data_IF_884871943609
#
_entry.id   IF_884871943609
#
_cell.length_a   1.000
_cell.length_b   1.000
_cell.length_c   1.000
_cell.angle_alpha   90.00
_cell.angle_beta   90.00
_cell.angle_gamma   90.00
#
_symmetry.space_group_name_H-M   'P 1'
#
loop_
_entity.id
_entity.type
_entity.pdbx_description
1 polymer ?
#
# COMPACT_ATOMS: atom_id res chain seq x y z
N UNK A 1 11.21 -3.84 11.00
CA UNK A 1 11.14 -3.65 9.50
C UNK A 1 9.96 -2.95 8.76
N UNK A 2 10.50 -2.27 7.30
CA UNK A 2 9.91 -0.87 6.97
C UNK A 2 9.31 -1.31 5.60
N UNK A 3 7.57 -0.76 5.29
CA UNK A 3 6.93 -1.56 4.52
C UNK A 3 6.06 -0.19 3.88
N UNK A 4 6.24 -0.07 2.15
CA UNK A 4 5.80 1.46 1.56
C UNK A 4 4.77 0.47 1.09
N UNK A 5 3.32 0.75 1.18
CA UNK A 5 2.36 0.56 0.75
C UNK A 5 1.91 1.41 -0.21
N UNK A 6 1.20 1.23 -1.33
CA UNK A 6 0.85 1.73 -2.65
C UNK A 6 -0.46 1.60 -2.67
N UNK A 7 -1.60 2.67 -3.06
CA UNK A 7 -3.23 2.68 -3.28
C UNK A 7 -2.24 3.11 -5.10
N UNK A 8 -2.77 2.34 -5.90
CA UNK A 8 -2.53 2.78 -7.39
C UNK A 8 -3.72 3.51 -8.27
N UNK A 9 -3.40 5.18 -8.34
CA UNK A 9 -4.44 5.35 -9.35
C UNK A 9 -3.43 6.48 -10.03
N UNK A 10 -3.98 6.36 -11.00
CA UNK A 10 -3.46 7.49 -12.25
C UNK A 10 -3.37 8.95 -12.10
N UNK A 11 -4.57 9.49 -11.06
CA UNK A 11 -4.80 10.85 -10.69
C UNK A 11 -4.57 11.31 -9.71
N UNK A 12 -5.20 9.99 -8.55
CA UNK A 12 -4.33 10.27 -7.39
C UNK A 12 -3.75 8.46 -7.29
N UNK A 13 -2.40 8.58 -6.46
CA UNK A 13 -1.50 7.93 -6.13
C UNK A 13 -1.66 7.61 -4.39
N UNK A 14 -2.08 6.82 -3.72
CA UNK A 14 -1.79 6.96 -2.31
C UNK A 14 -0.52 5.75 -1.72
N UNK A 15 0.34 6.33 -0.82
CA UNK A 15 1.24 5.81 -0.48
C UNK A 15 1.51 6.24 0.99
N UNK A 16 1.91 5.48 2.23
CA UNK A 16 1.77 4.86 3.04
C UNK A 16 2.89 4.05 3.71
N UNK A 17 4.17 4.63 4.63
CA UNK A 17 5.15 4.07 5.05
C UNK A 17 4.93 4.22 6.76
N UNK A 18 4.94 2.16 6.65
CA UNK A 18 4.91 1.98 8.30
C UNK A 18 5.95 0.68 8.61
N UNK A 19 6.16 0.88 9.46
CA UNK A 19 7.37 0.05 10.31
C UNK A 19 6.85 -0.47 11.25
N UNK A 20 7.55 -1.46 11.40
CA UNK A 20 7.18 -2.59 12.76
C UNK A 20 8.38 -3.11 12.84
N UNK A 21 8.26 -2.79 14.53
CA UNK A 21 9.15 -2.86 15.72
C UNK A 21 8.72 -4.50 16.47
N UNK A 22 9.03 -5.74 16.53
CA UNK A 22 8.35 -6.52 17.30
C UNK A 22 6.67 -6.85 16.99
N UNK A 23 5.69 -6.58 17.34
CA UNK A 23 4.75 -6.21 17.05
C UNK A 23 4.21 -5.24 16.96
N UNK A 24 4.55 -3.97 17.50
CA UNK A 24 4.00 -2.66 17.69
C UNK A 24 4.56 -2.15 15.86
N UNK A 25 3.11 -1.53 15.48
CA UNK A 25 3.26 -0.48 14.35
C UNK A 25 3.57 0.97 14.67
N UNK A 26 4.32 1.16 13.77
CA UNK A 26 4.92 2.49 13.92
C UNK A 26 4.40 3.31 12.83
N UNK A 27 3.79 4.63 12.43
CA UNK A 27 3.31 5.40 10.94
C UNK A 27 4.58 6.38 10.81
N UNK A 28 5.59 6.21 10.06
CA UNK A 28 6.31 7.04 9.85
C UNK A 28 6.35 8.15 8.80
N UNK A 29 5.57 7.97 7.44
CA UNK A 29 5.09 8.56 6.85
C UNK A 29 3.27 8.35 6.27
N UNK A 30 2.91 9.49 5.26
CA UNK A 30 1.80 8.98 4.12
C UNK A 30 1.30 10.46 3.92
N UNK A 31 0.72 10.22 2.43
CA UNK A 31 0.03 10.81 1.58
C UNK A 31 -0.60 10.73 0.45
N UNK A 32 -0.83 11.67 -0.43
CA UNK A 32 -0.97 11.20 -2.13
C UNK A 32 -0.39 12.39 -2.93
N UNK A 33 0.04 11.22 -4.14
CA UNK A 33 0.88 11.88 -5.51
C UNK A 33 -0.71 12.02 -5.82
N UNK A 34 -0.93 13.46 -6.48
CA UNK A 34 -1.84 13.94 -7.44
C UNK A 34 -1.33 14.55 -8.64
N UNK A 35 -1.97 14.07 -9.72
CA UNK A 35 -1.93 14.58 -10.66
C UNK A 35 -3.22 15.62 -11.42
N UNK A 36 -3.19 15.66 -12.69
CA UNK A 36 -4.24 16.28 -13.09
C UNK A 36 -4.85 15.43 -14.47
N UNK A 37 -5.88 15.22 -14.95
CA UNK A 37 -6.32 14.52 -16.34
C UNK A 37 -5.96 15.39 -17.68
N UNK A 38 -5.85 16.76 -16.95
CA UNK A 38 -5.52 17.78 -18.12
C UNK A 38 -4.33 16.75 -18.69
N UNK A 39 -3.31 16.50 -18.28
CA UNK A 39 -1.83 15.79 -18.67
C UNK A 39 -2.20 14.87 -19.47
N UNK A 40 -1.29 14.39 -20.64
CA UNK A 40 -1.01 13.66 -21.00
C UNK A 40 -0.75 12.10 -20.23
N UNK A 41 -1.47 10.95 -20.34
CA UNK A 41 -0.79 9.87 -19.72
C UNK A 41 0.35 9.66 -19.32
N UNK A 42 1.31 9.58 -20.14
CA UNK A 42 2.98 9.30 -20.42
C UNK A 42 3.52 10.65 -19.09
N UNK A 43 2.99 11.60 -19.20
CA UNK A 43 3.43 12.49 -18.26
C UNK A 43 2.95 12.48 -16.63
N UNK A 44 1.83 12.09 -16.52
CA UNK A 44 1.42 11.78 -15.28
C UNK A 44 2.02 10.35 -14.77
N UNK A 45 2.27 9.12 -15.53
CA UNK A 45 2.94 8.37 -15.09
C UNK A 45 4.36 8.64 -14.97
N UNK A 46 5.18 9.42 -15.29
CA UNK A 46 6.23 9.83 -15.43
C UNK A 46 6.57 10.78 -13.86
N UNK A 47 5.48 11.31 -13.77
CA UNK A 47 5.34 12.17 -12.05
C UNK A 47 5.69 11.08 -11.51
N UNK A 48 4.41 10.44 -11.69
CA UNK A 48 3.95 9.35 -10.30
C UNK A 48 5.52 8.87 -10.11
N UNK A 49 6.23 8.07 -10.94
CA UNK A 49 7.42 7.76 -10.83
C UNK A 49 8.51 8.14 -10.43
N UNK A 50 8.91 9.53 -10.60
CA UNK A 50 9.47 10.49 -10.08
C UNK A 50 9.65 10.75 -8.49
N UNK A 51 8.34 10.46 -7.82
CA UNK A 51 8.13 11.16 -7.03
C UNK A 51 7.77 9.76 -5.94
N UNK A 52 7.37 8.79 -6.84
CA UNK A 52 7.77 7.14 -5.48
C UNK A 52 9.54 6.81 -5.77
N UNK A 53 9.94 7.09 -6.79
CA UNK A 53 11.31 7.05 -6.38
C UNK A 53 12.17 8.06 -5.29
N UNK A 54 11.60 9.21 -5.09
CA UNK A 54 11.74 10.30 -3.85
C UNK A 54 11.48 9.83 -2.42
N UNK A 55 10.38 9.42 -2.70
CA UNK A 55 9.44 8.20 -1.55
C UNK A 55 10.91 7.21 -0.76
N UNK A 56 10.69 6.19 -1.69
CA UNK A 56 12.05 5.68 -1.68
C UNK A 56 13.27 5.84 -1.17
N UNK A 57 13.78 7.09 -1.61
CA UNK A 57 15.07 7.56 -1.36
C UNK A 57 15.21 7.62 0.09
N UNK A 58 14.30 8.66 0.20
CA UNK A 58 13.75 9.55 1.55
C UNK A 58 13.63 8.22 3.00
N UNK A 59 12.44 7.09 2.65
CA UNK A 59 12.73 6.31 3.57
C UNK A 59 12.85 4.62 3.44
N UNK A 60 13.43 4.48 2.68
CA UNK A 60 14.62 3.68 2.38
C UNK A 60 13.53 2.46 2.81
N UNK A 61 12.38 1.84 2.38
CA UNK A 61 11.66 1.28 2.64
C UNK A 61 12.58 -0.42 2.51
N UNK A 62 11.90 -1.29 3.45
CA UNK A 62 12.60 -3.09 3.16
C UNK A 62 12.09 -3.29 1.87
N UNK A 63 10.82 -3.31 1.86
CA UNK A 63 9.47 -3.68 1.08
C UNK A 63 8.58 -2.96 0.35
N UNK A 64 8.40 -3.12 -0.60
CA UNK A 64 7.10 -2.26 -1.02
C UNK A 64 5.44 -3.06 -1.76
N UNK A 65 4.49 -2.82 -0.92
CA UNK A 65 3.28 -3.76 -1.12
C UNK A 65 2.51 -2.82 -2.15
N UNK A 66 1.37 -3.29 -2.82
CA UNK A 66 1.05 -2.49 -4.05
C UNK A 66 -0.67 -3.16 -3.66
N UNK A 67 -1.47 -2.64 -3.70
CA UNK A 67 -2.76 -2.61 -4.00
C UNK A 67 -3.19 -3.20 -5.61
N UNK A 68 -3.46 -4.64 -5.80
CA UNK A 68 -4.30 -5.14 -7.05
C UNK A 68 -5.20 -4.48 -7.79
N UNK A 69 -5.53 -4.50 -9.06
CA UNK A 69 -6.65 -3.60 -9.17
C UNK A 69 -7.39 -4.30 -9.42
N UNK A 70 -9.03 -4.35 -9.28
CA UNK A 70 -10.54 -4.88 -9.22
C UNK A 70 -10.99 -4.89 -10.35
N UNK A 71 -11.32 -5.91 -11.34
CA UNK A 71 -11.89 -6.11 -12.80
C UNK A 71 -12.69 -6.66 -12.35
N UNK A 72 -13.85 -5.79 -11.66
CA UNK A 72 -15.36 -6.27 -11.68
C UNK A 72 -16.37 -5.65 -12.73
N UNK A 73 -16.16 -4.40 -12.89
CA UNK A 73 -17.53 -3.38 -13.91
C UNK A 73 -16.90 -2.52 -14.94
N UNK A 74 -15.59 -1.97 -14.82
CA UNK A 74 -15.05 -0.98 -15.55
C UNK A 74 -13.82 -1.06 -15.97
N UNK A 75 -13.42 -1.85 -17.67
CA UNK A 75 -12.13 -2.09 -17.89
C UNK A 75 -11.13 -0.75 -18.21
N UNK A 76 -11.80 0.37 -18.25
CA UNK A 76 -11.17 1.37 -18.56
C UNK A 76 -10.06 2.08 -17.25
N UNK A 77 -11.33 1.44 -15.94
CA UNK A 77 -10.55 2.23 -14.54
C UNK A 77 -9.06 1.22 -14.69
N UNK A 78 -9.83 -0.20 -14.36
CA UNK A 78 -8.47 -1.26 -14.35
C UNK A 78 -7.33 -1.29 -15.35
N UNK A 79 -7.96 -0.79 -16.26
CA UNK A 79 -6.25 -0.47 -17.09
C UNK A 79 -5.42 0.94 -16.31
N UNK A 80 -6.69 1.36 -15.92
CA UNK A 80 -5.52 2.92 -15.62
C UNK A 80 -5.18 2.37 -14.45
N UNK A 81 -5.67 2.13 -13.48
CA UNK A 81 -4.55 1.67 -12.19
C UNK A 81 -3.78 0.75 -12.40
N UNK A 82 -4.21 0.01 -13.18
CA UNK A 82 -2.81 -1.13 -13.35
C UNK A 82 -1.58 -0.34 -14.30
N UNK A 83 -1.79 0.64 -14.72
CA UNK A 83 -0.78 1.56 -14.97
C UNK A 83 -0.26 1.73 -14.24
N UNK A 84 -0.94 2.48 -13.33
CA UNK A 84 -0.45 2.78 -12.01
C UNK A 84 0.66 2.14 -11.22
N UNK A 85 -0.21 1.14 -11.18
CA UNK A 85 0.66 0.27 -10.37
C UNK A 85 1.72 -0.81 -11.40
N UNK A 86 1.93 -0.65 -12.57
CA UNK A 86 3.13 -1.16 -12.91
C UNK A 86 4.48 0.03 -12.99
N UNK A 87 3.76 1.15 -12.58
CA UNK A 87 5.39 2.46 -12.28
C UNK A 87 5.24 2.30 -10.93
N UNK A 88 4.23 1.53 -9.97
CA UNK A 88 4.99 1.10 -8.84
C UNK A 88 6.08 0.43 -8.76
N UNK A 89 5.58 -0.76 -9.06
CA UNK A 89 6.73 -1.85 -9.52
C UNK A 89 7.68 -1.73 -9.89
N UNK A 90 7.72 -0.98 -11.05
CA UNK A 90 9.11 -0.44 -11.87
C UNK A 90 9.94 0.20 -10.55
N UNK A 91 9.39 1.19 -10.05
CA UNK A 91 10.38 2.17 -9.49
C UNK A 91 10.66 1.18 -7.97
N UNK A 92 10.10 0.71 -7.43
CA UNK A 92 11.23 -0.39 -6.30
C UNK A 92 11.86 -1.51 -7.47
N UNK A 93 11.67 -2.07 -8.67
CA UNK A 93 12.37 -2.67 -8.48
C UNK A 93 13.71 -1.98 -9.51
N UNK A 94 13.71 -0.83 -9.92
CA UNK A 94 14.57 0.01 -10.34
C UNK A 94 15.84 -0.21 -8.85
N UNK A 95 15.59 0.42 -7.67
CA UNK A 95 15.89 0.45 -6.86
C UNK A 95 16.25 -1.53 -5.78
N UNK A 96 16.09 -1.70 -6.57
CA UNK A 96 16.23 -3.17 -6.03
C UNK A 96 15.59 -3.95 -4.90
N UNK A 97 14.11 -3.29 -4.70
CA UNK A 97 13.42 -3.63 -3.73
C UNK A 97 12.35 -4.66 -4.16
N UNK A 98 12.09 -5.72 -2.85
CA UNK A 98 11.70 -6.58 -3.54
C UNK A 98 9.83 -5.81 -3.27
N UNK A 99 8.41 -6.65 -4.13
CA UNK A 99 7.11 -6.18 -4.14
C UNK A 99 6.38 -7.10 -3.83
N UNK A 100 5.39 -7.32 -2.81
CA UNK A 100 4.14 -7.92 -3.04
C UNK A 100 2.97 -7.33 -3.35
N UNK A 101 2.51 -7.87 -4.22
CA UNK A 101 0.88 -7.86 -4.67
C UNK A 101 -0.07 -8.20 -3.59
N UNK A 102 -1.53 -7.24 -3.22
CA UNK A 102 -2.94 -7.81 -2.52
C UNK A 102 -4.28 -7.34 -3.38
N UNK A 103 -4.42 -8.56 -3.21
CA UNK A 103 -6.26 -8.48 -3.66
C UNK A 103 -6.97 -7.19 -2.57
N UNK A 104 -7.74 -6.30 -2.96
CA UNK A 104 -8.50 -5.66 -1.75
C UNK A 104 -9.16 -6.28 -1.32
N UNK A 105 -9.66 -7.52 -1.56
CA UNK A 105 -10.56 -8.40 -0.32
C UNK A 105 -9.22 -8.72 0.57
N UNK A 106 -8.06 -9.02 0.16
CA UNK A 106 -7.16 -9.77 1.09
C UNK A 106 -6.71 -8.62 2.52
N UNK A 107 -6.37 -7.35 1.65
CA UNK A 107 -6.16 -5.82 2.37
C UNK A 107 -7.36 -6.05 3.91
N UNK A 108 -8.95 -6.10 3.51
CA UNK A 108 -9.90 -5.69 3.94
C UNK A 108 -9.73 -6.99 4.76
N UNK A 109 -9.65 -8.32 4.36
CA UNK A 109 -9.52 -9.17 5.07
C UNK A 109 -8.42 -9.10 6.54
N UNK A 110 -7.32 -8.67 6.25
CA UNK A 110 -6.02 -8.32 7.22
C UNK A 110 -6.38 -7.79 7.83
N UNK A 111 -6.43 -6.41 7.85
CA UNK A 111 -7.02 -5.19 8.73
C UNK A 111 -8.06 -5.39 9.48
N UNK A 112 -9.06 -5.76 9.06
CA UNK A 112 -10.65 -6.09 9.51
C UNK A 112 -11.04 -6.77 9.88
N UNK A 113 -10.36 -8.21 9.43
CA UNK A 113 -10.41 -9.50 10.35
C UNK A 113 -11.50 -9.65 9.19
N UNK A 114 -12.54 -8.99 8.13
CA UNK A 114 -13.09 -9.30 7.44
C UNK A 114 -13.27 -9.17 6.09
N UNK A 115 -12.94 -9.76 4.89
CA UNK A 115 -12.91 -9.79 3.52
C UNK A 115 -14.33 -8.73 3.21
N UNK A 116 -15.49 -8.22 3.54
CA UNK A 116 -16.59 -8.01 3.31
C UNK A 116 -16.94 -6.83 4.06
N UNK A 117 -15.85 -5.83 4.87
CA UNK A 117 -15.70 -4.98 5.61
C UNK A 117 -15.86 -3.68 4.70
N UNK A 118 -16.08 -2.26 5.49
CA UNK A 118 -16.86 -1.12 4.27
C UNK A 118 -15.40 -0.77 4.33
N UNK A 119 -15.51 -0.12 3.71
CA UNK A 119 -13.85 1.19 2.96
C UNK A 119 -13.85 2.21 4.93
N UNK A 120 -14.62 2.51 5.14
CA UNK A 120 -15.10 3.09 6.43
C UNK A 120 -14.37 2.13 8.20
N UNK A 121 -14.64 1.17 7.84
CA UNK A 121 -14.39 0.12 8.73
C UNK A 121 -12.92 -0.58 8.46
N UNK A 122 -12.59 -0.14 7.62
CA UNK A 122 -10.88 -0.40 7.23
C UNK A 122 -10.39 0.67 7.62
N UNK A 123 -10.53 1.86 7.40
CA UNK A 123 -9.85 3.20 7.60
C UNK A 123 -9.81 3.36 9.36
N UNK A 124 -11.08 3.00 10.05
CA UNK A 124 -10.85 3.38 11.28
C UNK A 124 -9.83 2.32 12.31
N UNK A 125 -9.78 0.71 11.40
CA UNK A 125 -9.00 -0.15 11.78
C UNK A 125 -7.85 0.62 12.20
N UNK A 126 -6.97 1.12 10.37
CA UNK A 126 -5.68 1.69 10.08
C UNK A 126 -5.64 2.67 11.18
N UNK A 127 -6.34 3.43 11.96
CA UNK A 127 -6.45 4.45 12.80
C UNK A 127 -5.96 4.13 14.31
N UNK A 128 -6.88 3.05 14.19
CA UNK A 128 -6.54 1.50 15.75
C UNK A 128 -5.24 1.79 15.92
N UNK A 129 -4.67 0.66 14.39
CA UNK A 129 -3.65 0.33 14.60
C UNK A 129 -2.31 1.04 14.84
N UNK A 130 -2.35 1.90 14.13
CA UNK A 130 -1.23 2.87 13.83
C UNK A 130 -1.21 3.96 15.27
N UNK A 131 -2.58 3.88 16.22
CA UNK A 131 -2.66 5.00 17.31
C UNK A 131 -2.58 6.19 17.12
N UNK A 132 -3.59 6.33 15.66
CA UNK A 132 -3.69 8.07 15.09
C UNK A 132 -4.84 8.59 16.00
N UNK A 133 -5.00 9.88 15.99
CA UNK A 133 -6.00 10.63 16.71
C UNK A 133 -7.36 10.74 15.53
N UNK A 134 -6.78 10.71 14.38
CA UNK A 134 -8.15 11.00 13.28
C UNK A 134 -7.66 9.81 12.54
N UNK A 135 -8.45 9.39 11.40
CA UNK A 135 -8.43 8.95 10.29
C UNK A 135 -7.44 9.46 8.96
N UNK A 136 -6.44 8.91 8.83
CA UNK A 136 -5.38 9.48 7.87
C UNK A 136 -6.27 10.07 6.33
N UNK A 137 -5.80 11.11 5.85
CA UNK A 137 -6.18 12.11 5.10
C UNK A 137 -5.35 12.22 3.87
N UNK A 138 -5.65 12.30 2.56
CA UNK A 138 -6.49 11.77 1.97
C UNK A 138 -7.21 10.14 1.96
N UNK A 139 -7.73 9.57 1.88
CA UNK A 139 -8.28 8.40 1.85
C UNK A 139 -7.39 7.58 0.86
N UNK A 140 -7.37 7.68 -0.25
CA UNK A 140 -6.10 7.01 -0.77
C UNK A 140 -5.28 6.46 0.21
N UNK A 141 -4.47 7.85 0.97
CA UNK A 141 -3.34 7.50 1.49
C UNK A 141 -3.58 6.54 2.73
N UNK A 142 -4.96 6.41 3.61
CA UNK A 142 -5.68 5.37 4.29
C UNK A 142 -5.72 3.97 4.13
N UNK A 143 -5.84 3.86 2.58
CA UNK A 143 -5.81 2.85 1.61
C UNK A 143 -4.35 2.25 1.33
N UNK A 144 -3.87 3.11 1.45
CA UNK A 144 -1.89 3.27 1.30
C UNK A 144 -1.64 2.28 1.92
N UNK A 145 -1.85 3.18 3.52
CA UNK A 145 -1.60 2.33 4.78
C UNK A 145 -1.88 0.68 5.55
N UNK A 146 -3.50 0.63 4.39
CA UNK A 146 -3.95 -0.26 4.91
C UNK A 146 -3.24 -1.58 4.46
N UNK A 147 -2.70 -1.31 2.78
CA UNK A 147 -2.19 -1.82 1.97
C UNK A 147 -0.12 -2.58 3.04
N UNK A 148 0.14 -1.85 3.30
CA UNK A 148 1.34 -1.41 4.07
C UNK A 148 1.11 -2.70 5.45
N UNK A 149 -0.19 -2.14 6.39
CA UNK A 149 -0.58 -3.45 7.34
C UNK A 149 -0.44 -4.38 6.84
N UNK A 150 -1.20 -4.88 5.82
CA UNK A 150 -1.84 -5.99 5.34
C UNK A 150 -0.06 -6.82 5.29
N UNK A 151 0.49 -6.20 4.65
CA UNK A 151 1.87 -7.29 4.35
C UNK A 151 2.72 -7.11 5.87
N UNK A 152 2.37 -6.40 6.68
CA UNK A 152 3.47 -6.70 7.96
C UNK A 152 2.93 -7.72 8.41
N UNK A 153 1.31 -7.86 8.81
CA UNK A 153 0.91 -8.65 9.21
C UNK A 153 1.09 -10.35 8.43
N UNK A 154 1.47 -10.20 7.51
CA UNK A 154 1.15 -11.83 6.62
C UNK A 154 2.53 -11.86 6.79
N UNK A 155 3.65 -11.67 6.85
CA UNK A 155 5.14 -11.79 7.34
C UNK A 155 4.75 -12.37 8.64
N UNK A 156 4.83 -11.58 9.65
CA UNK A 156 4.44 -11.85 11.05
C UNK A 156 4.09 -13.41 11.56
N UNK A 157 2.52 -13.34 10.49
CA UNK A 157 2.06 -14.86 10.55
C UNK A 157 2.32 -15.92 10.12
N UNK A 158 3.30 -15.75 8.52
CA UNK A 158 4.58 -16.51 7.95
C UNK A 158 5.44 -17.12 9.17
N UNK A 159 6.28 -15.83 10.02
CA UNK A 159 7.33 -16.16 11.04
C UNK A 159 6.73 -17.13 12.11
N UNK A 160 5.57 -16.48 12.34
CA UNK A 160 4.93 -17.33 13.70
C UNK A 160 4.99 -18.89 13.53
N UNK A 161 4.16 -18.88 12.36
CA UNK A 161 3.85 -20.68 11.83
C UNK A 161 5.04 -21.41 11.83
N UNK A 162 6.27 -20.35 11.23
CA UNK A 162 7.39 -21.43 10.83
C UNK A 162 7.85 -21.98 12.14
N UNK A 163 8.22 -20.74 13.05
CA UNK A 163 8.83 -21.07 14.59
C UNK A 163 7.97 -22.36 15.51
N UNK A 164 6.60 -22.51 15.28
CA UNK A 164 5.62 -23.80 15.32
C UNK A 164 6.16 -25.03 14.76
N UNK A 165 6.44 -24.65 13.50
CA UNK A 165 6.85 -25.83 12.45
C UNK A 165 8.18 -26.82 13.04
N UNK A 166 9.07 -26.26 13.63
CA UNK A 166 10.83 -26.67 14.03
C UNK A 166 10.28 -26.97 15.47
N UNK A 167 9.42 -27.00 16.16
CA UNK A 167 9.24 -27.48 17.16
C UNK A 167 8.37 -28.98 17.01
N UNK A 168 8.03 -29.23 16.19
CA UNK A 168 7.79 -31.15 15.93
C UNK A 168 8.82 -31.95 15.43
#
# INVERSE_FOLDING_TARGET
MRVLGIDPGTVTMGYGVVESNNDDLSLIDYGALVTSERFPIGERLCYLYRELLCIIQNYQPDMVAVEQPFVASNVRSALAIGRAQAVALLAAATQGIPTHEYTPTRVKQSVANYGASSKEQVQEMVRLQLGLKEIPQPNDAADALAVAICHLREIHLSELLARQGEKQ
#
